data_IF_546803553339
#
_entry.id   IF_546803553339
#
_cell.length_a   1.000
_cell.length_b   1.000
_cell.length_c   1.000
_cell.angle_alpha   90.00
_cell.angle_beta   90.00
_cell.angle_gamma   90.00
#
_symmetry.space_group_name_H-M   'P 1'
#
loop_
_entity.id
_entity.type
_entity.pdbx_description
1 polymer ?
#
# COMPACT_ATOMS: atom_id res chain seq x y z
N UNK A 1 -49.42 1.29 -49.03
CA UNK A 1 -48.02 1.27 -48.85
C UNK A 1 -47.52 1.60 -47.31
N UNK A 2 -48.11 2.81 -46.81
CA UNK A 2 -48.02 3.34 -45.22
C UNK A 2 -48.40 2.38 -44.37
N UNK A 3 -49.24 1.10 -44.01
CA UNK A 3 -49.68 0.25 -43.15
C UNK A 3 -48.20 -0.94 -43.18
N UNK A 4 -47.33 -1.11 -44.03
CA UNK A 4 -46.51 -2.16 -43.96
C UNK A 4 -45.25 -1.38 -43.18
N UNK A 5 -45.07 0.11 -43.49
CA UNK A 5 -44.10 0.88 -43.22
C UNK A 5 -44.57 1.07 -41.07
N UNK A 6 -45.56 1.33 -40.91
CA UNK A 6 -46.39 1.74 -39.41
C UNK A 6 -45.54 -0.05 -39.33
N UNK A 7 -46.28 -0.88 -39.68
CA UNK A 7 -46.31 -1.95 -38.72
C UNK A 7 -43.91 -2.11 -38.34
N UNK A 8 -43.47 -2.42 -39.77
CA UNK A 8 -41.88 -2.41 -39.61
C UNK A 8 -41.38 -1.51 -38.26
N UNK A 9 -42.34 -0.05 -38.14
CA UNK A 9 -41.89 1.04 -37.55
C UNK A 9 -42.13 0.54 -35.90
N UNK A 10 -43.26 -0.01 -35.62
CA UNK A 10 -44.08 -0.67 -34.48
C UNK A 10 -43.42 -1.94 -33.97
N UNK A 11 -42.73 -2.16 -34.84
CA UNK A 11 -41.61 -3.81 -34.66
C UNK A 11 -40.32 -3.76 -34.10
N UNK A 12 -39.67 -2.16 -34.91
CA UNK A 12 -38.31 -1.98 -34.57
C UNK A 12 -38.23 -1.39 -32.91
N UNK A 13 -38.78 -0.34 -33.26
CA UNK A 13 -39.53 0.37 -31.60
C UNK A 13 -39.43 -0.84 -30.34
N UNK A 14 -40.31 -2.14 -30.71
CA UNK A 14 -40.40 -3.09 -29.42
C UNK A 14 -39.15 -4.11 -29.73
N UNK A 15 -38.65 -4.09 -30.75
CA UNK A 15 -37.09 -4.74 -31.06
C UNK A 15 -36.26 -3.51 -30.04
N UNK A 16 -36.22 -2.57 -30.26
CA UNK A 16 -35.09 -1.85 -29.66
C UNK A 16 -35.33 -1.96 -27.67
N UNK A 17 -36.84 -2.09 -27.74
CA UNK A 17 -37.18 -1.60 -25.80
C UNK A 17 -36.72 -2.83 -25.60
N UNK A 18 -36.96 -4.17 -26.27
CA UNK A 18 -36.21 -5.31 -25.93
C UNK A 18 -35.30 -5.66 -25.96
N UNK A 19 -34.30 -4.94 -26.22
CA UNK A 19 -33.11 -4.88 -26.58
C UNK A 19 -32.08 -4.43 -25.39
N UNK A 20 -33.20 -3.12 -24.51
CA UNK A 20 -32.79 -2.45 -23.60
C UNK A 20 -33.21 -3.03 -22.57
N UNK A 21 -34.25 -3.41 -22.31
CA UNK A 21 -34.48 -4.62 -21.11
C UNK A 21 -33.65 -5.57 -20.78
N UNK A 22 -32.89 -6.15 -21.66
CA UNK A 22 -31.90 -7.31 -21.95
C UNK A 22 -30.66 -6.34 -21.29
N UNK A 23 -30.21 -5.37 -21.93
CA UNK A 23 -28.40 -4.83 -21.36
C UNK A 23 -29.08 -4.36 -19.67
N UNK A 24 -29.96 -4.23 -19.50
CA UNK A 24 -30.28 -3.52 -18.12
C UNK A 24 -30.27 -4.74 -17.39
N UNK A 25 -31.09 -6.00 -17.71
CA UNK A 25 -31.30 -7.13 -17.07
C UNK A 25 -29.42 -7.10 -16.53
N UNK A 26 -28.92 -7.15 -17.72
CA UNK A 26 -27.43 -8.01 -17.52
C UNK A 26 -26.43 -6.72 -16.78
N UNK A 27 -26.96 -5.98 -17.01
CA UNK A 27 -25.73 -4.59 -16.15
C UNK A 27 -26.94 -4.61 -14.51
N UNK A 28 -27.89 -4.77 -14.02
CA UNK A 28 -28.23 -5.55 -12.75
C UNK A 28 -27.48 -6.60 -12.24
N UNK A 29 -27.62 -7.95 -12.77
CA UNK A 29 -26.96 -8.98 -12.56
C UNK A 29 -25.33 -8.83 -12.15
N UNK A 30 -24.83 -7.83 -13.12
CA UNK A 30 -23.06 -7.50 -13.24
C UNK A 30 -23.00 -7.02 -11.79
N UNK A 31 -23.50 -6.11 -11.60
CA UNK A 31 -23.69 -5.08 -10.15
C UNK A 31 -23.94 -5.54 -8.81
N UNK A 32 -25.15 -6.73 -8.51
CA UNK A 32 -25.30 -7.96 -7.84
C UNK A 32 -24.18 -8.88 -7.61
N UNK A 33 -23.61 -9.27 -8.17
CA UNK A 33 -22.12 -10.35 -8.32
C UNK A 33 -20.92 -8.92 -7.70
N UNK A 34 -20.87 -7.52 -8.36
CA UNK A 34 -20.01 -6.84 -7.86
C UNK A 34 -20.28 -6.49 -6.25
N UNK A 35 -21.16 -6.22 -5.53
CA UNK A 35 -21.57 -5.14 -4.24
C UNK A 35 -22.91 -5.74 -3.88
N UNK A 36 -23.72 -6.11 -4.66
CA UNK A 36 -25.63 -6.54 -3.97
C UNK A 36 -25.50 -7.68 -3.23
N UNK A 37 -24.63 -8.32 -3.17
CA UNK A 37 -24.36 -8.94 -1.72
C UNK A 37 -23.96 -9.32 -0.40
N UNK A 38 -23.64 -9.85 0.61
CA UNK A 38 -22.37 -10.17 1.44
C UNK A 38 -21.10 -11.27 0.97
N UNK A 39 -21.98 -11.93 0.22
CA UNK A 39 -20.80 -12.46 -0.89
C UNK A 39 -20.12 -12.08 -2.05
N UNK A 40 -20.56 -11.05 -2.08
CA UNK A 40 -20.38 -10.27 -3.67
C UNK A 40 -18.83 -9.99 -3.91
N UNK A 41 -18.42 -9.73 -4.62
CA UNK A 41 -16.69 -9.54 -4.94
C UNK A 41 -16.14 -8.24 -4.14
N UNK A 42 -16.72 -7.45 -3.65
CA UNK A 42 -16.25 -6.10 -3.16
C UNK A 42 -16.35 -6.92 -1.78
N UNK A 43 -17.10 -7.55 -0.99
CA UNK A 43 -17.65 -7.88 0.39
C UNK A 43 -16.32 -8.65 0.87
N UNK A 44 -15.87 -9.58 -0.21
CA UNK A 44 -14.82 -10.42 0.07
C UNK A 44 -13.38 -9.74 -0.09
N UNK A 45 -13.25 -8.45 -0.93
CA UNK A 45 -12.35 -7.91 -1.00
C UNK A 45 -12.00 -6.94 0.37
N UNK A 46 -13.36 -6.44 0.41
CA UNK A 46 -13.31 -5.55 1.94
C UNK A 46 -12.88 -6.46 3.58
N UNK A 47 -13.43 -7.69 3.55
CA UNK A 47 -13.03 -8.21 4.46
C UNK A 47 -12.01 -8.74 4.49
N UNK A 48 -11.14 -8.87 3.05
CA UNK A 48 -10.09 -9.48 3.00
C UNK A 48 -8.64 -8.22 3.92
N UNK A 49 -8.77 -7.22 3.24
CA UNK A 49 -8.70 -5.96 3.47
C UNK A 49 -8.22 -5.58 4.91
N UNK A 50 -9.44 -5.45 5.48
CA UNK A 50 -9.66 -5.52 6.94
C UNK A 50 -8.86 -6.67 7.68
N UNK A 51 -9.06 -8.12 7.58
CA UNK A 51 -8.41 -9.09 8.06
C UNK A 51 -6.20 -8.38 8.00
N UNK A 52 -6.10 -8.43 6.76
CA UNK A 52 -4.72 -7.80 6.37
C UNK A 52 -4.56 -6.67 7.55
N UNK A 53 -5.50 -5.81 7.69
CA UNK A 53 -5.23 -4.33 8.43
C UNK A 53 -5.04 -4.63 10.17
N UNK A 54 -6.07 -5.84 10.39
CA UNK A 54 -6.29 -6.59 11.97
C UNK A 54 -4.70 -7.17 12.20
N UNK A 55 -4.21 -8.16 11.06
CA UNK A 55 -2.98 -8.90 11.21
C UNK A 55 -1.72 -7.68 11.20
N UNK A 56 -1.89 -6.78 10.14
CA UNK A 56 -0.83 -5.81 10.29
C UNK A 56 -0.63 -5.07 11.64
N UNK A 57 -1.47 -4.20 12.32
CA UNK A 57 -1.50 -3.50 12.99
C UNK A 57 -0.71 -3.83 13.93
N UNK A 58 -0.03 -4.29 14.73
CA UNK A 58 1.30 -4.74 15.55
C UNK A 58 2.31 -3.97 14.53
N UNK A 59 2.42 -4.14 13.80
CA UNK A 59 3.38 -3.79 12.89
C UNK A 59 3.84 -2.39 12.87
N UNK A 60 3.46 -1.38 12.72
CA UNK A 60 3.81 -0.01 13.14
C UNK A 60 4.47 0.19 14.15
N UNK A 61 3.78 0.23 15.58
CA UNK A 61 4.58 0.19 17.07
C UNK A 61 5.80 -0.93 16.97
N UNK A 62 5.77 -1.87 16.06
CA UNK A 62 6.78 -2.58 16.24
C UNK A 62 8.33 -2.20 15.41
N UNK A 63 7.95 -1.31 14.11
CA UNK A 63 9.04 -0.86 13.46
C UNK A 63 9.42 0.61 14.23
N UNK A 64 8.32 1.00 14.90
CA UNK A 64 8.59 2.32 16.11
C UNK A 64 9.90 2.13 16.85
N UNK A 65 9.34 1.42 17.50
CA UNK A 65 10.29 1.04 18.92
C UNK A 65 11.59 0.17 18.03
N UNK A 66 11.35 -0.41 17.17
CA UNK A 66 13.08 -1.23 16.17
C UNK A 66 13.93 -0.14 16.04
N UNK A 67 13.30 1.42 15.56
CA UNK A 67 14.06 2.15 15.30
C UNK A 67 14.50 2.98 15.71
N UNK A 68 13.90 3.53 17.13
CA UNK A 68 14.52 3.84 18.26
C UNK A 68 15.19 3.02 18.90
N UNK A 69 15.35 1.80 19.21
CA UNK A 69 16.27 0.89 19.46
C UNK A 69 18.01 1.15 19.04
N UNK A 70 17.63 1.15 17.50
CA UNK A 70 18.64 1.06 16.18
C UNK A 70 19.07 2.53 16.84
N UNK A 71 18.64 3.54 16.77
CA UNK A 71 19.03 4.70 17.01
C UNK A 71 20.03 4.59 18.24
N UNK A 72 19.16 4.18 18.82
CA UNK A 72 20.19 4.47 20.34
C UNK A 72 21.43 3.68 20.87
N UNK A 73 20.97 2.25 19.77
CA UNK A 73 22.31 1.72 19.50
C UNK A 73 23.41 2.57 18.74
N UNK A 74 23.09 3.13 17.42
CA UNK A 74 23.93 4.11 16.51
C UNK A 74 24.76 4.68 18.01
N UNK A 75 23.71 5.88 18.14
CA UNK A 75 24.13 6.75 19.59
C UNK A 75 25.28 6.31 20.12
N UNK A 76 25.09 5.18 21.14
CA UNK A 76 26.02 4.79 21.74
C UNK A 76 27.03 3.78 20.77
N UNK A 77 27.12 3.42 20.07
CA UNK A 77 28.54 2.84 19.44
C UNK A 77 29.16 4.13 18.89
N UNK A 78 28.79 5.39 18.61
CA UNK A 78 29.47 6.80 18.24
C UNK A 78 29.87 6.89 19.12
N UNK A 79 29.58 7.13 20.71
CA UNK A 79 30.41 7.47 22.00
C UNK A 79 31.55 6.19 22.10
N UNK A 80 31.57 5.03 22.08
CA UNK A 80 32.11 4.59 22.15
C UNK A 80 33.69 4.18 21.12
N UNK A 81 33.24 4.86 20.14
CA UNK A 81 34.14 5.05 18.35
C UNK A 81 34.96 6.29 19.05
N UNK A 82 34.30 7.25 19.70
CA UNK A 82 35.08 8.80 20.15
C UNK A 82 35.76 8.15 21.18
N UNK A 83 35.56 7.78 22.36
CA UNK A 83 36.16 6.56 23.71
C UNK A 83 37.64 6.25 22.85
N UNK A 84 37.49 5.43 21.63
CA UNK A 84 38.37 4.50 21.68
C UNK A 84 39.42 5.42 20.85
N UNK A 85 38.84 6.31 19.75
CA UNK A 85 39.86 7.41 19.56
C UNK A 85 40.70 8.16 20.10
N UNK A 86 40.17 8.91 21.01
CA UNK A 86 40.72 9.15 22.41
C UNK A 86 41.71 8.40 23.10
N UNK A 87 41.52 7.28 23.13
CA UNK A 87 42.62 6.39 23.70
C UNK A 87 43.61 6.14 23.18
N UNK A 88 43.26 5.86 21.93
CA UNK A 88 44.56 5.45 20.49
C UNK A 88 45.32 6.73 20.56
N UNK A 89 44.61 7.81 20.95
CA UNK A 89 45.61 8.85 20.59
C UNK A 89 46.70 9.31 21.72
N UNK A 90 45.78 8.75 22.95
CA UNK A 90 46.69 9.19 24.14
C UNK A 90 47.74 7.64 24.22
N UNK A 91 47.70 6.36 23.41
CA UNK A 91 48.75 5.66 23.64
C UNK A 91 49.47 6.08 22.62
N UNK A 92 48.92 6.92 20.92
CA UNK A 92 49.90 7.01 20.29
C UNK A 92 50.96 8.10 20.25
N UNK A 93 50.79 8.91 21.60
CA UNK A 93 52.14 9.86 21.55
C UNK A 93 52.58 9.51 22.91
N UNK A 94 53.93 9.40 22.72
CA UNK A 94 55.17 9.94 21.46
C UNK A 94 56.43 9.08 21.68
N UNK A 95 57.02 8.50 20.66
CA UNK A 95 58.13 9.64 20.73
C UNK A 95 59.24 10.04 19.27
N UNK A 96 59.21 10.61 19.38
CA UNK A 96 60.56 11.48 18.70
C UNK A 96 60.14 13.40 18.56
N UNK A 97 61.04 14.25 19.14
CA UNK A 97 62.75 13.93 19.15
C UNK A 97 63.08 14.95 18.32
N UNK A 98 64.01 16.11 19.33
CA UNK A 98 64.69 17.46 19.12
C UNK A 98 64.92 17.30 17.66
N UNK A 99 64.45 18.59 16.82
CA UNK A 99 65.40 19.72 15.94
C UNK A 99 65.21 20.62 15.89
N UNK A 100 66.11 21.89 16.55
CA UNK A 100 67.45 22.05 15.81
C UNK A 100 66.93 23.32 14.96
N UNK A 101 67.55 24.12 15.14
CA UNK A 101 68.03 25.60 14.34
C UNK A 101 66.81 26.47 13.51
N UNK A 102 66.87 27.67 13.67
CA UNK A 102 67.34 28.86 14.06
C UNK A 102 66.87 29.96 14.74
#
# INVERSE_FOLDING_TARGET
>A
MTTRLTILSALEVLAFVGALVVMLGRIVSALERIGGSPTSSLAKVGFGVRAIEKETSHLAPQVTRLNEGLTSLGAKLGVVDAHLGAVAGALGGTPAGKKGDA
#
